data_IF_440923126381
#
_entry.id   IF_440923126381
#
_cell.length_a   1.000
_cell.length_b   1.000
_cell.length_c   1.000
_cell.angle_alpha   90.00
_cell.angle_beta   90.00
_cell.angle_gamma   90.00
#
_symmetry.space_group_name_H-M   'P 1'
#
loop_
_entity.id
_entity.type
_entity.pdbx_description
1 polymer ?
#
# COMPACT_ATOMS: atom_id res chain seq x y z
N UNK A 1 3.29 4.13 6.17
CA UNK A 1 2.73 4.59 7.48
C UNK A 1 2.82 5.02 8.47
N UNK A 2 3.49 4.10 9.86
CA UNK A 2 4.13 4.83 10.65
C UNK A 2 5.24 6.10 10.62
N UNK A 3 6.15 6.62 9.71
CA UNK A 3 6.87 7.07 9.18
C UNK A 3 6.21 8.74 8.57
N UNK A 4 5.05 8.37 8.35
CA UNK A 4 4.51 9.73 7.69
C UNK A 4 3.83 10.16 8.80
N UNK A 5 3.24 9.33 9.51
CA UNK A 5 2.76 10.16 10.94
C UNK A 5 3.08 10.70 11.86
N UNK A 6 4.06 9.72 12.36
CA UNK A 6 5.17 10.72 13.18
C UNK A 6 5.81 11.98 13.66
N UNK A 7 6.06 12.45 12.71
CA UNK A 7 6.31 14.33 12.53
C UNK A 7 5.04 14.82 12.42
N UNK A 8 3.76 14.28 12.81
CA UNK A 8 2.48 15.24 12.35
C UNK A 8 2.02 16.28 13.40
N UNK A 9 1.98 17.22 13.29
CA UNK A 9 1.48 18.41 14.20
C UNK A 9 0.29 18.66 13.99
N UNK A 10 -0.67 19.27 14.99
CA UNK A 10 -2.01 20.00 14.79
C UNK A 10 -2.98 20.02 13.30
N UNK A 11 -1.34 20.77 12.61
CA UNK A 11 -1.65 21.44 11.12
C UNK A 11 -2.02 20.29 10.08
N UNK A 12 -2.10 19.02 10.37
CA UNK A 12 -2.87 17.60 9.29
C UNK A 12 -3.79 17.31 9.85
N UNK A 13 -5.14 17.97 10.12
CA UNK A 13 -6.30 17.88 10.18
C UNK A 13 -6.80 17.78 8.88
N UNK A 14 -5.79 18.57 7.64
CA UNK A 14 -6.47 18.43 6.19
C UNK A 14 -6.52 17.07 5.65
N UNK A 15 -5.78 16.46 5.95
CA UNK A 15 -6.10 15.06 5.11
C UNK A 15 -6.90 14.41 5.50
N UNK A 16 -7.77 14.33 6.94
CA UNK A 16 -8.89 13.87 6.97
C UNK A 16 -10.31 14.62 6.12
N UNK A 17 -10.11 15.43 6.11
CA UNK A 17 -10.81 16.53 5.17
C UNK A 17 -10.98 15.85 3.43
N UNK A 18 -9.62 16.31 3.37
CA UNK A 18 -9.35 15.86 1.73
C UNK A 18 -9.58 14.24 1.58
N UNK A 19 -9.32 13.00 2.62
CA UNK A 19 -9.52 11.88 2.48
C UNK A 19 -11.30 11.28 2.22
N UNK A 20 -11.63 12.11 3.63
CA UNK A 20 -13.51 11.76 4.04
C UNK A 20 -14.21 12.42 2.41
N UNK A 21 -13.56 13.68 1.92
CA UNK A 21 -14.33 14.02 0.67
C UNK A 21 -14.05 13.64 -0.67
N UNK A 22 -13.38 12.40 -0.45
CA UNK A 22 -13.24 11.15 -1.63
C UNK A 22 -14.09 10.61 -2.00
N UNK A 23 -14.78 10.79 -3.49
CA UNK A 23 -16.08 10.33 -3.89
C UNK A 23 -15.74 8.79 -4.14
N UNK A 24 -16.36 7.98 -3.12
CA UNK A 24 -16.35 6.42 -3.40
C UNK A 24 -17.25 6.28 -4.79
N UNK A 25 -18.37 6.74 -4.92
CA UNK A 25 -18.77 5.98 -6.57
C UNK A 25 -18.19 4.84 -7.47
N UNK A 26 -18.47 3.95 -7.37
CA UNK A 26 -18.06 2.55 -8.34
C UNK A 26 -16.63 2.12 -7.54
N UNK A 27 -16.72 2.09 -6.30
CA UNK A 27 -15.91 1.33 -5.45
C UNK A 27 -16.65 0.51 -4.42
N UNK A 28 -16.09 -0.65 -4.64
CA UNK A 28 -16.46 -1.82 -3.85
C UNK A 28 -16.02 -1.49 -2.15
N UNK A 29 -16.15 -0.01 -1.94
CA UNK A 29 -15.43 0.08 -0.04
C UNK A 29 -16.56 0.82 0.71
N UNK A 30 -16.67 0.40 1.75
CA UNK A 30 -17.60 1.07 2.82
C UNK A 30 -17.31 2.62 2.71
N UNK A 31 -17.73 4.05 3.20
CA UNK A 31 -17.55 5.34 3.25
C UNK A 31 -16.06 5.28 4.09
N UNK A 32 -14.98 6.47 3.65
CA UNK A 32 -13.53 6.63 4.02
C UNK A 32 -14.01 7.45 5.47
N UNK A 33 -13.87 6.07 6.45
CA UNK A 33 -13.84 6.79 8.20
C UNK A 33 -12.07 7.25 8.77
N UNK A 34 -11.73 8.51 7.42
CA UNK A 34 -10.56 9.30 7.83
C UNK A 34 -10.38 9.48 9.53
N UNK A 35 -11.60 9.64 9.97
CA UNK A 35 -11.18 10.32 11.56
C UNK A 35 -10.64 9.23 12.20
N UNK A 36 -11.76 8.26 11.87
CA UNK A 36 -11.32 6.67 12.71
C UNK A 36 -9.92 5.99 12.36
N UNK A 37 -9.31 6.23 11.29
CA UNK A 37 -8.45 5.76 10.86
C UNK A 37 -6.73 6.85 11.68
N UNK A 38 -7.19 7.62 11.67
CA UNK A 38 -6.11 8.80 12.17
C UNK A 38 -5.99 8.77 13.52
N UNK A 39 -7.22 8.70 14.52
CA UNK A 39 -7.58 8.25 15.98
C UNK A 39 -6.55 6.93 15.98
N UNK A 40 -7.41 5.71 15.46
CA UNK A 40 -6.75 4.58 15.26
C UNK A 40 -5.42 4.45 14.87
N UNK A 41 -4.25 5.29 14.37
CA UNK A 41 -3.79 5.17 13.22
C UNK A 41 -2.24 3.89 13.78
N UNK A 42 -2.37 3.38 14.59
CA UNK A 42 -1.12 2.30 15.20
C UNK A 42 -2.39 0.98 15.03
N UNK A 43 -3.59 0.93 15.36
CA UNK A 43 -4.53 -0.07 14.96
C UNK A 43 -5.01 -0.60 14.08
N UNK A 44 -4.58 -0.36 12.45
CA UNK A 44 -5.09 -0.05 11.44
C UNK A 44 -5.39 -1.33 11.00
N UNK A 45 -6.24 -2.27 10.43
CA UNK A 45 -6.87 -3.18 9.79
C UNK A 45 -6.07 -3.52 8.39
N UNK A 46 -6.33 -4.62 7.28
CA UNK A 46 -6.67 -4.38 6.07
C UNK A 46 -6.94 -3.62 5.18
N UNK A 47 -8.14 -3.92 5.80
CA UNK A 47 -9.60 -2.86 4.24
C UNK A 47 -8.98 -1.08 4.53
N UNK A 48 -8.73 -1.02 5.50
CA UNK A 48 -7.69 0.97 5.58
C UNK A 48 -6.46 0.75 5.00
N UNK A 49 -5.64 -0.37 5.04
CA UNK A 49 -4.58 -0.49 4.08
C UNK A 49 -4.60 -0.26 2.73
N UNK A 50 -5.91 -1.07 2.10
CA UNK A 50 -6.29 -1.17 0.97
C UNK A 50 -6.74 0.01 0.48
N UNK A 51 -7.76 1.09 1.50
CA UNK A 51 -8.03 2.15 0.97
C UNK A 51 -7.13 3.20 0.74
N UNK A 52 -6.33 3.53 1.98
CA UNK A 52 -4.79 4.21 2.26
C UNK A 52 -3.42 4.20 0.84
N UNK A 53 -3.50 3.06 0.47
CA UNK A 53 -3.05 2.39 -0.99
C UNK A 53 -3.17 2.78 -2.25
N UNK A 54 -4.79 2.95 -2.21
CA UNK A 54 -5.45 3.34 -3.45
C UNK A 54 -5.56 5.19 -3.37
N UNK A 55 -5.83 5.57 -2.27
CA UNK A 55 -6.21 6.87 -2.39
C UNK A 55 -5.07 8.37 -1.54
N UNK A 56 -4.17 7.39 -0.80
CA UNK A 56 -3.31 8.10 0.02
C UNK A 56 -2.30 9.39 -1.18
N UNK A 57 -1.90 8.67 -2.37
CA UNK A 57 -0.72 9.27 -3.16
C UNK A 57 -2.18 10.61 -3.33
N UNK A 58 -3.38 10.84 -3.75
CA UNK A 58 -3.92 12.13 -3.90
C UNK A 58 -4.46 13.14 -3.00
N UNK A 59 -4.26 12.85 -1.91
CA UNK A 59 -4.42 13.73 -0.39
C UNK A 59 -3.16 14.40 -0.04
N UNK A 60 -1.93 13.24 0.26
CA UNK A 60 -0.71 13.45 0.54
C UNK A 60 0.08 14.62 -0.15
N UNK A 61 -0.66 15.01 -0.97
CA UNK A 61 0.30 16.34 -2.06
C UNK A 61 0.16 17.71 -0.96
N UNK A 62 1.58 18.39 -1.11
CA UNK A 62 1.81 19.20 -0.24
C UNK A 62 1.27 19.38 1.16
N UNK A 63 1.77 18.12 1.65
CA UNK A 63 1.46 17.75 3.52
C UNK A 63 2.68 16.59 3.66
N UNK A 64 3.43 16.02 3.02
CA UNK A 64 4.20 15.03 3.27
C UNK A 64 5.65 15.49 1.96
N UNK A 65 6.59 15.40 2.49
CA UNK A 65 8.02 15.77 2.40
C UNK A 65 7.97 14.84 0.04
N UNK A 66 8.65 15.56 -0.25
CA UNK A 66 9.04 15.27 -2.08
C UNK A 66 9.09 13.09 -2.53
N UNK A 67 10.10 12.69 -1.22
CA UNK A 67 10.53 11.90 -1.16
C UNK A 67 9.19 10.61 -0.60
N UNK A 68 9.02 11.21 0.35
CA UNK A 68 7.73 10.56 1.39
C UNK A 68 6.65 10.46 -0.07
N UNK A 69 5.87 11.30 -0.69
CA UNK A 69 5.23 11.22 -1.76
C UNK A 69 5.32 10.11 -2.87
N UNK A 70 6.81 9.88 -3.53
CA UNK A 70 7.61 8.71 -4.28
C UNK A 70 7.29 7.58 -3.50
N UNK A 71 7.33 7.70 -2.09
CA UNK A 71 7.38 6.28 -1.80
C UNK A 71 5.85 5.62 -1.81
N UNK A 72 4.63 6.75 -1.57
CA UNK A 72 4.07 6.75 -1.54
C UNK A 72 2.85 5.79 -2.61
N UNK A 73 3.79 7.10 -3.68
CA UNK A 73 3.32 6.58 -5.68
C UNK A 73 3.80 5.06 -5.53
N UNK A 74 4.85 5.05 -5.43
CA UNK A 74 5.30 3.77 -5.97
C UNK A 74 4.45 2.70 -4.97
N UNK A 75 4.11 2.76 -3.80
CA UNK A 75 3.50 1.30 -3.24
C UNK A 75 2.27 1.14 -3.73
N UNK A 76 1.59 2.68 -4.01
CA UNK A 76 -0.12 2.88 -4.85
C UNK A 76 0.20 1.63 -6.02
N UNK A 77 0.79 2.35 -6.83
CA UNK A 77 1.55 1.91 -8.00
C UNK A 77 1.58 -0.08 -7.89
N UNK A 78 2.42 -0.39 -7.38
CA UNK A 78 3.52 -1.90 -7.11
C UNK A 78 1.87 -2.48 -7.00
N UNK A 79 0.87 -1.63 -5.56
CA UNK A 79 -0.22 -2.05 -4.50
C UNK A 79 -1.53 -2.83 -5.94
N UNK A 80 -1.72 -2.00 -6.45
CA UNK A 80 -2.40 -2.12 -7.84
C UNK A 80 -2.01 -3.03 -8.53
N UNK A 81 -1.04 -3.65 -8.69
CA UNK A 81 -0.50 -4.65 -9.74
C UNK A 81 -0.59 -5.91 -8.57
N UNK A 82 -0.20 -5.93 -7.51
CA UNK A 82 -0.13 -7.32 -6.79
C UNK A 82 -1.88 -7.66 -6.45
N UNK A 83 -2.63 -6.88 -6.45
CA UNK A 83 -4.21 -7.27 -6.64
C UNK A 83 -5.04 -7.45 -7.38
N UNK A 84 -4.59 -8.41 -8.60
CA UNK A 84 -5.26 -8.46 -9.70
C UNK A 84 -5.47 -10.62 -9.29
N UNK A 85 -6.38 -10.86 -9.77
CA UNK A 85 -6.75 -12.20 -9.84
C UNK A 85 -6.54 -13.21 -10.80
N UNK A 86 -6.04 -12.92 -11.98
CA UNK A 86 -5.65 -13.68 -13.11
C UNK A 86 -4.57 -12.84 -13.67
N UNK A 87 -3.46 -13.30 -14.51
CA UNK A 87 -2.62 -12.61 -14.94
C UNK A 87 -2.58 -12.92 -16.81
N UNK A 88 -3.10 -12.56 -17.70
CA UNK A 88 -3.16 -13.13 -19.32
C UNK A 88 -1.74 -13.15 -20.19
N UNK A 89 -0.76 -12.19 -19.76
CA UNK A 89 0.74 -12.83 -20.08
C UNK A 89 1.63 -12.55 -18.81
N UNK A 90 2.43 -13.54 -18.53
CA UNK A 90 3.39 -14.02 -17.55
C UNK A 90 4.26 -13.40 -17.31
N UNK A 91 4.87 -13.43 -18.53
CA UNK A 91 6.35 -12.63 -18.87
C UNK A 91 6.28 -11.37 -18.48
N UNK A 92 5.54 -10.80 -19.55
CA UNK A 92 5.00 -8.55 -19.17
C UNK A 92 4.61 -8.82 -17.61
N UNK A 93 3.78 -9.70 -17.23
CA UNK A 93 3.60 -9.17 -15.68
C UNK A 93 4.90 -9.20 -14.63
N UNK A 94 5.50 -10.32 -15.45
CA UNK A 94 7.25 -9.97 -14.06
C UNK A 94 7.76 -9.20 -14.46
N UNK A 95 7.73 -8.50 -15.38
CA UNK A 95 8.87 -7.48 -15.99
C UNK A 95 8.03 -6.60 -15.55
N UNK A 96 7.10 -6.09 -15.55
CA UNK A 96 6.29 -4.94 -15.25
C UNK A 96 6.26 -4.45 -13.26
N UNK A 97 6.20 -6.05 -12.96
CA UNK A 97 6.28 -6.20 -11.07
C UNK A 97 7.65 -5.86 -11.14
N UNK A 98 8.82 -6.43 -11.59
CA UNK A 98 9.87 -6.58 -11.61
C UNK A 98 10.49 -4.64 -11.11
N UNK A 99 9.73 -3.54 -11.98
CA UNK A 99 10.10 -2.84 -12.17
C UNK A 99 9.72 -1.75 -10.99
N UNK A 100 7.89 -2.31 -10.86
CA UNK A 100 6.93 -1.67 -9.73
C UNK A 100 8.61 -1.87 -8.58
N UNK A 101 8.51 -2.89 -8.22
CA UNK A 101 9.65 -3.50 -6.77
C UNK A 101 10.59 -2.44 -6.97
N UNK A 102 11.49 -2.40 -7.98
CA UNK A 102 12.41 -1.16 -8.08
C UNK A 102 12.14 0.22 -7.79
N UNK A 103 10.87 0.37 -8.60
CA UNK A 103 10.56 1.63 -7.83
C UNK A 103 10.70 2.11 -6.11
N UNK A 104 10.01 1.03 -5.41
CA UNK A 104 9.36 0.83 -4.22
C UNK A 104 11.03 1.36 -3.35
N UNK A 105 11.52 0.17 -3.97
CA UNK A 105 13.13 -0.17 -3.02
C UNK A 105 13.97 1.54 -3.36
N UNK A 106 13.85 1.73 -4.75
CA UNK A 106 14.45 2.71 -4.84
C UNK A 106 14.33 4.45 -3.74
N UNK A 107 12.89 4.62 -4.04
CA UNK A 107 11.91 5.47 -3.37
C UNK A 107 12.14 5.31 -1.63
N UNK A 108 12.58 4.00 -0.86
CA UNK A 108 12.65 3.73 0.56
C UNK A 108 14.06 4.11 0.38
N UNK A 109 15.07 3.96 -0.37
CA UNK A 109 16.56 4.09 -0.27
C UNK A 109 16.96 5.27 -0.49
N UNK A 110 15.98 6.53 -0.64
CA UNK A 110 16.31 7.79 -0.99
C UNK A 110 15.65 8.42 0.36
N UNK A 111 14.96 7.72 1.43
CA UNK A 111 14.98 8.15 2.51
C UNK A 111 15.66 7.69 3.62
N UNK A 112 15.61 6.57 3.66
CA UNK A 112 16.71 5.36 4.53
C UNK A 112 16.67 3.80 4.00
N UNK A 113 17.79 4.15 3.15
CA UNK A 113 18.16 2.72 2.63
C UNK A 113 18.31 1.32 3.85
N UNK A 114 18.95 1.96 4.82
CA UNK A 114 19.02 1.11 6.20
C UNK A 114 17.81 -0.07 6.30
N UNK A 115 16.52 0.24 6.13
CA UNK A 115 15.16 0.03 6.04
C UNK A 115 15.16 -1.60 5.08
N UNK A 116 15.99 -1.45 3.97
CA UNK A 116 15.95 -2.31 2.88
C UNK A 116 16.07 -4.26 3.81
N UNK A 117 17.23 -3.47 4.22
CA UNK A 117 17.67 -5.08 4.90
C UNK A 117 17.20 -4.96 6.30
N UNK A 118 16.53 -4.26 7.17
CA UNK A 118 16.07 -4.24 8.32
C UNK A 118 14.28 -4.72 8.42
N UNK A 119 13.38 -4.39 7.48
CA UNK A 119 12.57 -4.67 7.03
C UNK A 119 12.34 -5.70 5.69
N UNK A 120 12.13 -6.98 7.07
CA UNK A 120 11.44 -8.06 6.14
C UNK A 120 10.52 -8.49 5.12
N UNK A 121 9.45 -6.86 5.04
CA UNK A 121 9.12 -6.79 4.24
C UNK A 121 9.11 -6.65 2.83
N UNK A 122 10.29 -5.55 2.98
CA UNK A 122 10.69 -4.90 1.88
C UNK A 122 11.65 -5.30 1.15
N UNK A 123 12.80 -6.52 1.79
CA UNK A 123 13.10 -7.21 1.52
C UNK A 123 12.72 -8.76 0.54
N UNK A 124 11.32 -9.00 0.61
CA UNK A 124 10.77 -9.95 0.84
C UNK A 124 10.21 -9.97 -1.05
N UNK A 125 9.95 -8.37 -1.09
CA UNK A 125 9.46 -8.07 -2.38
C UNK A 125 10.48 -8.53 -3.37
N UNK A 126 11.56 -8.65 -3.39
CA UNK A 126 12.79 -9.12 -4.85
C UNK A 126 12.24 -10.22 -4.39
N UNK A 127 11.74 -11.19 -4.11
CA UNK A 127 11.46 -12.85 -3.70
C UNK A 127 10.24 -12.95 -4.62
N UNK A 128 9.66 -12.19 -5.00
CA UNK A 128 7.88 -11.79 -5.16
C UNK A 128 7.93 -12.39 -6.46
N UNK A 129 8.45 -11.53 -7.50
CA UNK A 129 8.15 -12.58 -9.12
C UNK A 129 8.56 -13.76 -9.14
N UNK A 130 9.78 -14.41 -8.43
CA UNK A 130 9.81 -15.93 -8.51
C UNK A 130 8.71 -17.10 -7.73
N UNK A 131 8.15 -16.34 -6.87
CA UNK A 131 7.04 -16.78 -5.53
C UNK A 131 5.65 -16.97 -6.87
N UNK A 132 5.29 -16.04 -7.94
CA UNK A 132 4.25 -15.44 -8.59
C UNK A 132 4.33 -16.66 -10.27
N UNK A 133 5.63 -16.63 -10.14
CA UNK A 133 6.12 -17.54 -11.53
C UNK A 133 5.06 -18.83 -11.10
N UNK A 134 5.67 -19.46 -9.81
CA UNK A 134 5.50 -20.95 -9.65
C UNK A 134 3.85 -20.91 -8.94
N UNK A 135 3.50 -20.19 -8.24
CA UNK A 135 2.11 -20.12 -7.65
C UNK A 135 0.86 -19.09 -7.81
N UNK A 136 1.24 -18.50 -9.16
CA UNK A 136 0.44 -17.64 -9.59
C UNK A 136 0.44 -16.23 -8.91
N UNK A 137 -1.02 -15.58 -9.15
CA UNK A 137 -1.25 -14.63 -8.67
C UNK A 137 -1.34 -13.83 -6.85
N UNK A 138 -0.32 -13.23 -6.36
CA UNK A 138 -0.16 -12.47 -5.16
C UNK A 138 -1.46 -12.86 -4.31
N UNK A 139 -2.67 -12.88 -4.90
CA UNK A 139 -4.13 -12.81 -3.72
C UNK A 139 -4.29 -14.20 -3.48
N UNK A 140 -3.74 -15.74 -4.41
CA UNK A 140 -4.06 -16.46 -4.17
C UNK A 140 -3.49 -17.19 -3.25
N UNK A 141 -2.61 -16.88 -2.29
CA UNK A 141 -1.55 -17.48 -1.60
C UNK A 141 -1.36 -16.11 -0.16
N UNK A 142 -2.22 -15.26 -0.69
CA UNK A 142 -2.72 -14.48 0.83
C UNK A 142 -2.95 -14.66 2.20
N UNK A 143 -2.66 -14.80 2.81
CA UNK A 143 -3.53 -15.23 4.42
C UNK A 143 -4.69 -14.38 4.30
N UNK A 144 -5.55 -13.38 3.93
CA UNK A 144 -6.44 -12.90 3.86
C UNK A 144 -7.84 -13.85 3.76
N UNK A 145 -7.70 -14.94 2.85
CA UNK A 145 -8.66 -15.79 2.62
C UNK A 145 -8.95 -17.07 3.77
N UNK A 146 -7.59 -16.88 4.79
CA UNK A 146 -7.39 -17.47 5.86
C UNK A 146 -8.17 -17.18 7.20
N UNK A 147 -7.60 -15.97 7.30
CA UNK A 147 -8.34 -15.01 8.05
C UNK A 147 -9.60 -14.60 8.09
N UNK A 148 -10.34 -14.83 7.00
CA UNK A 148 -11.99 -14.77 6.69
C UNK A 148 -12.76 -15.94 7.47
N UNK A 149 -12.18 -16.91 7.89
CA UNK A 149 -12.59 -18.25 8.41
C UNK A 149 -13.01 -17.74 9.35
N UNK A 150 -11.90 -16.91 10.29
CA UNK A 150 -11.77 -16.69 11.96
C UNK A 150 -12.73 -15.94 12.29
N UNK A 151 -13.71 -15.09 11.24
CA UNK A 151 -14.68 -14.21 11.07
C UNK A 151 -16.59 -14.93 12.16
N UNK A 152 -16.10 -16.51 11.41
CA UNK A 152 -17.78 -17.44 11.30
C UNK A 152 -17.19 -18.18 12.79
N UNK A 153 -16.25 -18.57 13.70
CA UNK A 153 -16.61 -18.69 14.82
C UNK A 153 -15.51 -17.04 15.73
#
# INVERSE_FOLDING_TARGET
>A
WHNLHSSWTSQQRADSVRLRSTGVNGLNILAICAAYMLQYKNGLIGKHFKTLMQFATFHLKGIVSPEQLAVNRAIGELGALLWIGEIDDLNRYLDDLTILIDNVLDAFAAIDPAKIPFKIKLHLLKHLPAHIRRFGPAVHFSTEVFECFNAIF
#
